data_IF_308568351877
#
_entry.id   IF_308568351877
#
_cell.length_a   1.000
_cell.length_b   1.000
_cell.length_c   1.000
_cell.angle_alpha   90.00
_cell.angle_beta   90.00
_cell.angle_gamma   90.00
#
_symmetry.space_group_name_H-M   'P 1'
#
loop_
_entity.id
_entity.type
_entity.pdbx_description
1 polymer ?
2 polymer ?
3 water ?
#
# COMPACT_ATOMS: atom_id res chain seq x y z
N UNK A 20 5.17 15.57 15.40
CA UNK A 20 3.95 14.73 15.58
C UNK A 20 3.79 13.73 14.42
N UNK A 21 3.81 14.25 13.18
CA UNK A 21 3.93 13.38 11.97
C UNK A 21 5.38 13.09 11.58
N UNK A 22 6.34 13.50 12.43
CA UNK A 22 7.72 13.11 12.24
C UNK A 22 7.96 11.90 13.14
N UNK A 23 8.40 10.78 12.56
CA UNK A 23 8.46 9.54 13.30
C UNK A 23 9.83 8.93 13.05
N UNK A 24 10.25 8.14 14.02
CA UNK A 24 11.54 7.50 14.00
C UNK A 24 11.46 6.13 13.37
N UNK A 25 12.34 5.89 12.40
CA UNK A 25 12.35 4.63 11.61
C UNK A 25 12.70 3.41 12.48
N UNK A 26 11.88 2.38 12.44
CA UNK A 26 12.11 1.18 13.22
C UNK A 26 12.00 -0.03 12.33
N UNK A 27 12.44 -1.16 12.80
CA UNK A 27 12.44 -2.37 12.04
C UNK A 27 11.06 -2.89 11.75
N UNK A 28 10.91 -3.56 10.61
CA UNK A 28 9.74 -4.31 10.30
C UNK A 28 9.68 -5.66 11.04
N UNK A 29 8.46 -6.09 11.29
CA UNK A 29 8.18 -7.43 11.72
C UNK A 29 7.60 -8.21 10.54
N UNK A 30 6.35 -8.04 10.23
CA UNK A 30 5.83 -8.67 9.04
C UNK A 30 5.56 -7.74 7.84
N UNK A 31 5.85 -6.46 7.98
CA UNK A 31 5.49 -5.50 6.95
C UNK A 31 6.18 -5.90 5.66
N UNK A 32 5.45 -5.93 4.57
CA UNK A 32 6.01 -6.19 3.26
C UNK A 32 6.38 -4.85 2.57
N UNK A 33 6.70 -4.87 1.28
CA UNK A 33 7.28 -3.61 0.71
C UNK A 33 6.23 -2.52 0.69
N UNK A 34 4.96 -2.89 0.83
CA UNK A 34 3.87 -1.93 0.56
C UNK A 34 3.29 -1.26 1.84
N UNK A 35 3.71 -1.71 3.02
CA UNK A 35 3.01 -1.29 4.22
C UNK A 35 4.00 -0.76 5.28
N UNK A 36 3.54 0.15 6.11
CA UNK A 36 4.27 0.62 7.26
C UNK A 36 3.29 0.60 8.43
N UNK A 37 3.82 0.48 9.62
CA UNK A 37 2.98 0.41 10.79
C UNK A 37 3.27 1.49 11.86
N UNK A 38 2.19 1.97 12.46
CA UNK A 38 2.16 2.92 13.54
C UNK A 38 1.38 2.32 14.73
N UNK A 39 1.61 2.83 15.93
CA UNK A 39 0.76 2.50 17.04
C UNK A 39 -0.61 3.09 16.78
N UNK A 40 -1.65 2.50 17.37
CA UNK A 40 -3.00 3.03 17.27
C UNK A 40 -3.18 4.45 17.84
N UNK A 41 -2.53 4.78 18.95
CA UNK A 41 -2.62 6.14 19.44
C UNK A 41 -2.02 7.18 18.46
N UNK A 42 -0.94 6.82 17.80
CA UNK A 42 -0.41 7.67 16.79
C UNK A 42 -1.36 7.80 15.63
N UNK A 43 -1.98 6.69 15.22
CA UNK A 43 -2.92 6.73 14.09
C UNK A 43 -4.08 7.67 14.49
N UNK A 44 -4.50 7.59 15.77
CA UNK A 44 -5.64 8.40 16.17
C UNK A 44 -5.25 9.88 16.18
N UNK A 45 -4.06 10.17 16.69
CA UNK A 45 -3.52 11.52 16.69
C UNK A 45 -3.39 12.10 15.31
N UNK A 46 -2.93 11.29 14.34
CA UNK A 46 -2.82 11.76 12.97
C UNK A 46 -4.11 11.60 12.16
N UNK A 47 -5.16 11.09 12.80
CA UNK A 47 -6.46 10.85 12.16
C UNK A 47 -6.31 9.97 10.91
N UNK A 48 -5.50 8.93 11.06
CA UNK A 48 -5.31 7.98 9.95
C UNK A 48 -6.16 6.76 10.19
N UNK A 49 -6.70 6.22 9.12
CA UNK A 49 -7.40 4.95 9.17
C UNK A 49 -6.49 3.80 8.76
N UNK A 50 -6.66 2.62 9.38
CA UNK A 50 -5.83 1.46 8.90
C UNK A 50 -6.27 1.19 7.49
N UNK A 51 -5.34 1.07 6.53
CA UNK A 51 -5.69 0.84 5.14
C UNK A 51 -5.53 2.15 4.31
N UNK A 52 -5.46 3.33 4.97
CA UNK A 52 -5.15 4.60 4.28
C UNK A 52 -3.83 4.53 3.53
N UNK A 53 -3.81 5.17 2.34
CA UNK A 53 -2.52 5.39 1.64
C UNK A 53 -1.89 6.63 2.25
N UNK A 54 -0.60 6.53 2.50
CA UNK A 54 0.19 7.61 3.10
C UNK A 54 1.38 7.92 2.22
N UNK A 55 1.85 9.17 2.29
CA UNK A 55 3.05 9.56 1.54
C UNK A 55 4.11 9.80 2.67
N UNK A 56 5.25 9.16 2.49
CA UNK A 56 6.36 9.20 3.43
C UNK A 56 7.49 10.02 2.80
N UNK A 57 8.15 10.86 3.56
CA UNK A 57 9.21 11.68 3.05
C UNK A 57 10.48 11.36 3.82
N UNK A 58 11.52 11.05 3.08
CA UNK A 58 12.77 10.63 3.63
C UNK A 58 13.86 11.49 2.99
N UNK A 59 15.10 11.14 3.23
CA UNK A 59 16.23 11.87 2.71
C UNK A 59 16.42 12.02 1.20
N UNK A 60 17.22 13.02 0.79
CA UNK A 60 17.51 13.23 -0.60
C UNK A 60 16.27 13.52 -1.43
N UNK A 61 15.33 14.14 -0.77
CA UNK A 61 14.02 14.51 -1.34
C UNK A 61 13.24 13.29 -1.85
N UNK A 62 13.57 12.11 -1.33
CA UNK A 62 12.88 10.89 -1.79
C UNK A 62 11.53 10.76 -1.04
N UNK A 63 10.60 10.08 -1.75
CA UNK A 63 9.23 9.85 -1.21
C UNK A 63 8.90 8.39 -1.41
N UNK A 64 8.00 7.88 -0.56
CA UNK A 64 7.39 6.56 -0.84
C UNK A 64 5.89 6.63 -0.54
N UNK A 65 5.10 5.76 -1.23
CA UNK A 65 3.70 5.72 -0.90
C UNK A 65 3.45 4.30 -0.40
N UNK A 66 2.79 4.20 0.76
CA UNK A 66 2.56 2.88 1.38
C UNK A 66 1.17 2.88 1.96
N UNK A 67 0.73 1.68 2.35
CA UNK A 67 -0.51 1.54 3.10
C UNK A 67 -0.08 1.57 4.59
N UNK A 68 -0.86 2.24 5.43
CA UNK A 68 -0.55 2.33 6.83
C UNK A 68 -1.44 1.34 7.64
N UNK A 69 -0.78 0.61 8.54
CA UNK A 69 -1.45 -0.40 9.39
C UNK A 69 -1.13 -0.07 10.81
N UNK A 70 -1.85 -0.68 11.75
CA UNK A 70 -1.52 -0.35 13.13
C UNK A 70 -0.90 -1.59 13.75
N UNK A 71 -0.07 -1.39 14.73
CA UNK A 71 0.72 -2.46 15.30
C UNK A 71 0.72 -2.24 16.81
N UNK A 72 0.15 -3.18 17.58
CA UNK A 72 0.12 -3.01 19.05
C UNK A 72 1.50 -3.21 19.73
N UNK A 73 2.54 -3.54 18.94
CA UNK A 73 3.92 -3.48 19.47
C UNK A 73 4.76 -2.30 19.00
N UNK A 74 4.21 -1.45 18.12
CA UNK A 74 4.96 -0.26 17.67
C UNK A 74 4.94 0.79 18.78
N UNK A 75 6.06 1.47 19.00
CA UNK A 75 6.10 2.64 19.88
C UNK A 75 5.48 3.84 19.26
N UNK A 76 4.86 4.69 20.07
CA UNK A 76 4.15 5.83 19.53
C UNK A 76 4.98 6.69 18.61
N UNK A 77 6.26 6.96 18.93
CA UNK A 77 7.03 7.93 18.18
C UNK A 77 7.75 7.29 16.96
N UNK A 78 7.43 6.03 16.65
CA UNK A 78 8.18 5.22 15.69
C UNK A 78 7.27 4.68 14.58
N UNK A 79 7.90 4.34 13.46
CA UNK A 79 7.19 3.72 12.33
C UNK A 79 8.00 2.52 11.91
N UNK A 80 7.31 1.38 11.79
CA UNK A 80 7.93 0.18 11.36
C UNK A 80 7.90 0.14 9.81
N UNK A 81 9.05 -0.09 9.22
CA UNK A 81 9.13 -0.18 7.75
C UNK A 81 10.26 -1.09 7.38
N UNK A 82 10.05 -1.90 6.32
CA UNK A 82 11.07 -2.87 5.95
C UNK A 82 12.28 -2.27 5.25
N UNK A 83 13.32 -3.09 5.02
CA UNK A 83 14.49 -2.65 4.33
C UNK A 83 14.30 -2.03 2.96
N UNK A 84 13.38 -2.58 2.18
CA UNK A 84 13.09 -2.01 0.87
C UNK A 84 12.53 -0.62 0.98
N UNK A 85 11.62 -0.42 1.91
CA UNK A 85 11.03 0.94 2.09
C UNK A 85 12.10 1.87 2.62
N UNK A 86 12.89 1.41 3.60
CA UNK A 86 13.93 2.32 4.13
C UNK A 86 14.87 2.73 3.01
N UNK A 87 15.30 1.75 2.18
CA UNK A 87 16.21 2.07 1.06
C UNK A 87 15.58 3.07 0.06
N UNK A 88 14.29 2.92 -0.23
CA UNK A 88 13.64 3.87 -1.15
C UNK A 88 13.61 5.27 -0.60
N UNK A 89 13.56 5.37 0.72
CA UNK A 89 13.53 6.65 1.32
C UNK A 89 14.94 7.18 1.70
N UNK A 90 15.95 6.38 1.40
CA UNK A 90 17.35 6.65 1.68
C UNK A 90 17.51 6.96 3.17
N UNK A 91 16.88 6.15 4.02
CA UNK A 91 16.99 6.29 5.48
C UNK A 91 17.52 5.02 6.13
N UNK A 92 18.00 5.14 7.38
CA UNK A 92 18.51 4.01 8.18
C UNK A 92 17.64 3.95 9.41
N UNK A 93 17.65 2.81 10.09
CA UNK A 93 17.00 2.71 11.40
C UNK A 93 17.49 3.87 12.25
N UNK A 94 16.56 4.62 12.81
CA UNK A 94 16.87 5.71 13.75
C UNK A 94 16.67 7.08 13.12
N UNK A 95 16.60 7.11 11.78
CA UNK A 95 16.40 8.38 11.07
C UNK A 95 14.96 8.81 11.30
N UNK A 96 14.67 10.08 11.04
CA UNK A 96 13.30 10.55 11.17
C UNK A 96 12.77 10.69 9.75
N UNK A 97 11.48 10.32 9.55
CA UNK A 97 10.74 10.62 8.33
C UNK A 97 9.47 11.41 8.66
N UNK A 98 8.79 11.93 7.64
CA UNK A 98 7.44 12.39 7.90
C UNK A 98 6.43 11.51 7.22
N UNK A 99 5.26 11.43 7.82
CA UNK A 99 4.08 10.73 7.25
C UNK A 99 2.93 11.69 7.08
N UNK A 100 2.24 11.63 5.93
CA UNK A 100 1.02 12.36 5.74
C UNK A 100 0.06 11.55 4.90
N UNK A 101 -1.26 11.89 4.94
CA UNK A 101 -2.22 11.23 4.02
C UNK A 101 -1.87 11.49 2.58
N UNK A 102 -2.17 10.53 1.70
CA UNK A 102 -1.87 10.71 0.31
C UNK A 102 -3.23 10.47 -0.34
N UNK A 103 -4.07 11.52 -0.44
CA UNK A 103 -5.45 11.32 -0.92
C UNK A 103 -5.53 11.16 -2.45
N UNK A 104 -6.60 10.56 -2.94
CA UNK A 104 -6.89 10.57 -4.40
C UNK A 104 -5.78 9.83 -5.27
N UNK A 105 -5.16 8.80 -4.70
CA UNK A 105 -4.26 7.99 -5.56
C UNK A 105 -5.16 7.16 -6.45
N UNK A 106 -4.93 7.20 -7.77
CA UNK A 106 -5.83 6.56 -8.67
C UNK A 106 -5.26 5.23 -9.12
N UNK A 107 -6.12 4.40 -9.70
CA UNK A 107 -5.60 3.12 -10.17
C UNK A 107 -4.75 3.39 -11.42
N UNK A 108 -3.64 2.66 -11.51
CA UNK A 108 -2.75 2.87 -12.66
C UNK A 108 -3.35 2.28 -13.95
N UNK A 109 -3.07 2.97 -15.06
CA UNK A 109 -3.39 2.40 -16.40
C UNK A 109 -2.28 1.55 -16.91
N UNK A 110 -1.03 1.98 -16.71
CA UNK A 110 0.14 1.31 -17.29
C UNK A 110 1.34 1.74 -16.47
N UNK A 111 2.21 0.78 -16.13
CA UNK A 111 3.46 1.12 -15.45
C UNK A 111 4.63 0.42 -16.17
N UNK A 112 5.79 1.06 -16.19
CA UNK A 112 6.98 0.43 -16.80
C UNK A 112 7.98 0.24 -15.71
N UNK A 113 8.44 -1.00 -15.53
CA UNK A 113 9.43 -1.28 -14.51
C UNK A 113 10.63 -1.93 -15.18
N UNK A 114 11.83 -1.65 -14.69
CA UNK A 114 13.00 -2.35 -15.28
C UNK A 114 13.83 -2.94 -14.17
N UNK A 115 14.43 -4.10 -14.41
CA UNK A 115 15.27 -4.76 -13.46
C UNK A 115 16.60 -4.05 -13.27
N UNK A 116 17.17 -4.21 -12.09
CA UNK A 116 18.48 -3.64 -11.78
C UNK A 116 19.53 -4.70 -12.27
N UNK A 117 20.48 -4.23 -13.08
CA UNK A 117 21.44 -5.08 -13.83
C UNK A 117 22.05 -6.16 -13.01
N UNK A 118 22.62 -5.77 -11.85
CA UNK A 118 23.41 -6.75 -11.08
C UNK A 118 22.54 -7.79 -10.40
N UNK A 119 21.19 -7.60 -10.38
CA UNK A 119 20.30 -8.60 -9.87
C UNK A 119 19.73 -9.50 -10.94
N UNK A 120 19.84 -9.16 -12.23
CA UNK A 120 19.24 -10.03 -13.26
C UNK A 120 20.30 -10.66 -14.19
N UNK A 121 21.58 -10.39 -13.92
CA UNK A 121 22.66 -11.05 -14.69
C UNK A 121 22.47 -12.55 -14.67
N UNK A 122 22.45 -13.16 -15.83
CA UNK A 122 22.21 -14.60 -15.87
C UNK A 122 20.80 -15.10 -15.71
N UNK A 123 19.82 -14.22 -15.43
CA UNK A 123 18.45 -14.64 -15.28
C UNK A 123 17.81 -14.41 -16.61
N UNK A 124 17.38 -15.50 -17.29
CA UNK A 124 16.93 -15.40 -18.68
C UNK A 124 15.41 -15.48 -18.85
N UNK A 125 14.67 -15.66 -17.81
CA UNK A 125 13.25 -15.88 -17.98
C UNK A 125 12.33 -14.69 -18.22
N UNK A 126 11.05 -14.98 -18.27
CA UNK A 126 9.97 -13.95 -18.49
C UNK A 126 9.86 -13.29 -17.16
N UNK A 127 10.32 -12.05 -16.99
CA UNK A 127 10.35 -11.44 -15.63
C UNK A 127 8.91 -11.11 -15.21
N UNK A 128 8.02 -10.88 -16.17
CA UNK A 128 6.63 -10.65 -15.75
C UNK A 128 6.04 -11.91 -15.12
N UNK A 129 6.19 -13.05 -15.81
CA UNK A 129 5.58 -14.28 -15.29
C UNK A 129 6.24 -14.74 -14.01
N UNK A 130 7.56 -14.65 -13.98
CA UNK A 130 8.28 -15.19 -12.79
C UNK A 130 8.20 -14.27 -11.57
N UNK A 131 8.31 -12.97 -11.79
CA UNK A 131 8.42 -12.04 -10.66
C UNK A 131 7.36 -10.98 -10.46
N UNK A 132 6.82 -10.48 -11.57
CA UNK A 132 6.04 -9.23 -11.42
C UNK A 132 4.58 -9.62 -11.26
N UNK A 133 4.13 -10.58 -12.07
CA UNK A 133 2.73 -10.96 -11.97
C UNK A 133 2.42 -11.46 -10.53
N UNK A 134 3.22 -12.38 -10.01
CA UNK A 134 2.79 -12.82 -8.68
C UNK A 134 2.98 -11.75 -7.59
N UNK A 135 3.92 -10.81 -7.78
CA UNK A 135 4.20 -9.80 -6.74
C UNK A 135 2.97 -8.88 -6.70
N UNK A 136 2.42 -8.51 -7.85
CA UNK A 136 1.32 -7.52 -7.83
C UNK A 136 -0.09 -8.11 -7.76
N UNK A 137 -0.24 -9.43 -8.05
CA UNK A 137 -1.51 -10.11 -8.19
C UNK A 137 -2.51 -9.83 -7.03
N UNK A 138 -3.60 -9.15 -7.37
CA UNK A 138 -4.67 -8.83 -6.40
C UNK A 138 -4.20 -8.12 -5.15
N UNK A 139 -3.04 -7.50 -5.22
CA UNK A 139 -2.42 -6.88 -4.08
C UNK A 139 -2.71 -5.36 -3.92
N UNK A 140 -3.16 -4.75 -4.99
CA UNK A 140 -3.45 -3.35 -5.00
C UNK A 140 -2.34 -2.48 -4.37
N UNK A 141 -1.12 -2.76 -4.74
CA UNK A 141 0.00 -2.05 -4.19
C UNK A 141 0.06 -0.61 -4.66
N UNK A 142 0.31 0.30 -3.73
CA UNK A 142 0.65 1.67 -4.13
C UNK A 142 2.10 1.78 -4.63
N UNK A 143 2.34 2.58 -5.68
CA UNK A 143 3.77 2.68 -6.12
C UNK A 143 3.98 4.12 -6.57
N UNK A 144 5.24 4.53 -6.52
CA UNK A 144 5.62 5.87 -7.00
C UNK A 144 6.70 5.69 -8.08
N UNK A 145 6.63 6.51 -9.13
CA UNK A 145 7.76 6.63 -10.07
C UNK A 145 9.06 6.80 -9.27
N UNK A 146 10.05 5.98 -9.62
CA UNK A 146 11.38 6.05 -9.07
C UNK A 146 11.57 5.04 -7.95
N UNK A 147 10.48 4.39 -7.50
CA UNK A 147 10.64 3.35 -6.43
C UNK A 147 11.56 2.25 -6.93
N UNK A 148 12.40 1.76 -6.01
CA UNK A 148 13.12 0.51 -6.19
C UNK A 148 12.49 -0.53 -5.28
N UNK A 149 12.12 -1.68 -5.87
CA UNK A 149 11.49 -2.74 -5.02
C UNK A 149 12.10 -4.09 -5.32
N UNK A 150 12.09 -4.94 -4.31
CA UNK A 150 12.68 -6.27 -4.41
C UNK A 150 11.59 -7.35 -4.48
N UNK A 151 11.73 -8.29 -5.41
CA UNK A 151 10.75 -9.37 -5.56
C UNK A 151 11.47 -10.70 -5.48
N UNK A 152 11.02 -11.59 -4.61
CA UNK A 152 11.53 -12.97 -4.62
C UNK A 152 10.97 -13.81 -5.80
N UNK A 153 11.68 -14.83 -6.21
CA UNK A 153 11.12 -15.62 -7.29
C UNK A 153 12.23 -16.36 -8.00
N UNK A 154 11.83 -17.38 -8.74
CA UNK A 154 12.74 -18.15 -9.56
C UNK A 154 13.98 -18.50 -8.75
N UNK A 155 15.12 -18.18 -9.38
CA UNK A 155 16.43 -18.66 -8.97
C UNK A 155 17.14 -17.65 -8.00
N UNK A 156 16.67 -16.40 -8.00
CA UNK A 156 17.26 -15.36 -7.21
C UNK A 156 16.28 -14.20 -7.19
N UNK A 157 16.16 -13.53 -6.05
CA UNK A 157 15.38 -12.26 -5.95
C UNK A 157 15.95 -11.16 -6.90
N UNK A 158 15.06 -10.38 -7.53
CA UNK A 158 15.48 -9.41 -8.52
C UNK A 158 14.95 -8.04 -8.07
N UNK A 159 15.75 -6.98 -8.22
CA UNK A 159 15.22 -5.66 -7.89
C UNK A 159 14.74 -4.95 -9.14
N UNK A 160 13.68 -4.12 -9.00
CA UNK A 160 13.20 -3.41 -10.17
C UNK A 160 13.04 -1.96 -9.78
N UNK A 161 13.09 -1.11 -10.78
CA UNK A 161 12.83 0.30 -10.67
C UNK A 161 11.60 0.69 -11.48
N UNK A 162 10.74 1.50 -10.88
CA UNK A 162 9.58 2.03 -11.54
C UNK A 162 10.05 3.23 -12.34
N UNK A 163 10.09 3.09 -13.66
CA UNK A 163 10.62 4.14 -14.52
C UNK A 163 9.55 5.10 -15.01
N UNK A 164 8.33 4.58 -15.19
CA UNK A 164 7.23 5.36 -15.69
C UNK A 164 5.90 4.84 -15.10
N UNK A 165 4.98 5.72 -14.78
CA UNK A 165 3.65 5.29 -14.40
C UNK A 165 2.67 6.27 -15.05
N UNK A 166 1.45 5.77 -15.26
CA UNK A 166 0.31 6.61 -15.68
C UNK A 166 -0.85 6.17 -14.86
N UNK A 167 -1.39 7.03 -14.02
CA UNK A 167 -1.01 8.43 -13.82
C UNK A 167 0.29 8.48 -13.04
N UNK A 168 0.85 9.68 -12.93
CA UNK A 168 2.23 9.86 -12.39
C UNK A 168 2.17 11.01 -11.39
N UNK A 169 2.99 11.00 -10.34
CA UNK A 169 4.03 10.01 -9.98
C UNK A 169 3.42 8.85 -9.12
N UNK A 170 2.16 8.93 -8.69
CA UNK A 170 1.62 7.84 -7.76
C UNK A 170 0.52 7.06 -8.45
N UNK A 171 0.38 5.75 -8.17
CA UNK A 171 -0.80 5.06 -8.55
C UNK A 171 -0.95 3.82 -7.72
N UNK A 172 -2.11 3.19 -7.87
CA UNK A 172 -2.31 1.86 -7.27
C UNK A 172 -2.25 0.83 -8.42
N UNK A 173 -1.51 -0.28 -8.23
CA UNK A 173 -1.42 -1.30 -9.32
C UNK A 173 -2.61 -2.23 -9.09
N UNK A 174 -3.66 -2.01 -9.90
CA UNK A 174 -4.96 -2.70 -9.75
C UNK A 174 -4.93 -3.84 -10.76
N UNK A 175 -5.91 -4.74 -10.68
CA UNK A 175 -5.93 -5.86 -11.64
C UNK A 175 -5.85 -5.49 -13.12
N UNK A 176 -6.43 -4.37 -13.53
CA UNK A 176 -6.32 -3.98 -14.94
C UNK A 176 -5.17 -3.07 -15.26
N UNK A 177 -4.29 -2.78 -14.30
CA UNK A 177 -3.09 -1.98 -14.61
C UNK A 177 -2.15 -2.82 -15.44
N UNK A 178 -1.72 -2.29 -16.59
CA UNK A 178 -0.80 -3.02 -17.45
C UNK A 178 0.65 -2.79 -16.95
N UNK A 179 1.30 -3.88 -16.56
CA UNK A 179 2.66 -3.83 -16.07
C UNK A 179 3.56 -4.35 -17.19
N UNK A 180 4.54 -3.58 -17.58
CA UNK A 180 5.50 -4.08 -18.55
C UNK A 180 6.92 -3.77 -18.17
N UNK A 181 7.87 -4.62 -18.57
CA UNK A 181 9.20 -4.49 -18.06
C UNK A 181 10.36 -4.36 -19.18
N UNK A 182 9.94 -4.43 -20.40
CA UNK A 182 10.89 -4.54 -21.49
C UNK A 182 12.00 -3.43 -21.58
N UNK A 183 13.25 -3.73 -21.91
CA UNK A 183 14.21 -2.68 -22.08
C UNK A 183 15.52 -3.13 -21.42
N UNK A 184 16.58 -2.33 -21.61
CA UNK A 184 17.85 -2.62 -20.95
C UNK A 184 17.80 -2.45 -19.43
N UNK A 185 18.37 -3.41 -18.69
CA UNK A 185 18.34 -3.24 -17.24
C UNK A 185 19.05 -1.94 -16.80
N UNK A 186 18.64 -1.41 -15.65
CA UNK A 186 19.12 -0.16 -15.07
C UNK A 186 20.40 -0.48 -14.33
N UNK A 187 21.41 0.39 -14.47
CA UNK A 187 22.68 0.22 -13.78
C UNK A 187 22.51 0.57 -12.33
N UNK A 188 23.05 -0.20 -11.41
CA UNK A 188 22.85 0.17 -10.01
C UNK A 188 23.22 1.63 -9.70
N UNK A 189 24.27 2.13 -10.33
CA UNK A 189 24.70 3.52 -10.13
C UNK A 189 23.65 4.56 -10.56
N UNK A 190 22.58 4.11 -11.19
CA UNK A 190 21.51 5.02 -11.67
C UNK A 190 20.16 4.88 -10.97
N UNK A 191 20.11 4.06 -9.91
CA UNK A 191 18.88 3.86 -9.14
C UNK A 191 18.08 5.12 -8.91
N UNK A 192 18.77 6.27 -8.62
CA UNK A 192 18.11 7.53 -8.19
C UNK A 192 17.79 8.52 -9.30
N UNK A 193 18.28 8.26 -10.53
CA UNK A 193 18.00 9.10 -11.68
C UNK A 193 16.47 9.28 -11.94
N UNK B 17 -19.36 1.40 19.59
CA UNK B 17 -19.52 1.78 18.15
C UNK B 17 -18.23 1.68 17.29
N UNK B 18 -18.40 1.72 15.96
CA UNK B 18 -17.34 1.42 14.99
C UNK B 18 -17.26 2.61 14.05
N UNK B 19 -16.07 3.17 13.89
CA UNK B 19 -15.91 4.27 13.03
C UNK B 19 -15.15 3.77 11.78
N UNK B 20 -15.72 3.93 10.59
CA UNK B 20 -15.11 3.47 9.36
C UNK B 20 -15.01 4.56 8.33
N UNK B 21 -13.94 4.54 7.55
CA UNK B 21 -13.87 5.43 6.44
C UNK B 21 -14.22 4.63 5.19
N UNK B 22 -15.15 5.14 4.40
CA UNK B 22 -15.56 4.55 3.18
C UNK B 22 -15.16 5.44 1.98
N UNK B 23 -14.41 4.89 1.02
CA UNK B 23 -13.93 5.72 -0.06
C UNK B 23 -14.11 4.98 -1.38
N UNK B 24 -14.57 5.72 -2.40
CA UNK B 24 -14.73 5.12 -3.72
C UNK B 24 -16.10 5.41 -4.27
N UNK B 25 -16.26 5.13 -5.56
CA UNK B 25 -17.51 5.39 -6.27
C UNK B 25 -18.03 6.83 -6.01
N UNK B 26 -17.11 7.79 -6.01
CA UNK B 26 -17.48 9.19 -5.85
C UNK B 26 -17.40 9.71 -4.42
N UNK B 27 -17.63 8.83 -3.44
CA UNK B 27 -17.74 9.27 -2.04
C UNK B 27 -16.47 9.11 -1.20
N UNK B 28 -16.44 9.83 -0.11
CA UNK B 28 -15.40 9.69 0.84
C UNK B 28 -16.20 10.13 2.03
N UNK B 29 -16.29 9.30 3.06
CA UNK B 29 -17.13 9.59 4.21
C UNK B 29 -16.83 8.69 5.34
N UNK B 30 -16.90 9.22 6.53
CA UNK B 30 -16.67 8.49 7.71
C UNK B 30 -18.03 8.13 8.25
N UNK B 31 -18.22 6.84 8.53
CA UNK B 31 -19.51 6.34 8.95
C UNK B 31 -19.39 5.69 10.32
N UNK B 32 -20.35 5.96 11.18
CA UNK B 32 -20.30 5.44 12.52
C UNK B 32 -21.45 4.46 12.70
N UNK B 33 -21.15 3.27 13.17
CA UNK B 33 -22.13 2.20 13.26
C UNK B 33 -22.01 1.46 14.57
N UNK B 34 -22.97 0.64 14.91
CA UNK B 34 -22.79 -0.13 16.15
C UNK B 34 -21.71 -1.21 15.96
N UNK B 35 -21.08 -1.64 17.07
CA UNK B 35 -20.07 -2.74 17.05
C UNK B 35 -20.54 -3.99 16.34
N UNK B 36 -21.84 -4.27 16.39
CA UNK B 36 -22.35 -5.48 15.77
C UNK B 36 -23.07 -5.25 14.45
N UNK B 37 -22.82 -4.10 13.81
CA UNK B 37 -23.47 -3.73 12.54
C UNK B 37 -23.16 -4.76 11.48
N UNK B 38 -24.11 -4.93 10.56
CA UNK B 38 -23.91 -5.89 9.50
C UNK B 38 -23.48 -5.23 8.19
N UNK B 39 -23.21 -6.06 7.18
CA UNK B 39 -22.91 -5.54 5.87
C UNK B 39 -24.10 -4.77 5.33
N UNK B 40 -25.32 -5.31 5.52
CA UNK B 40 -26.50 -4.50 5.11
C UNK B 40 -26.60 -3.14 5.78
N UNK B 41 -26.31 -3.07 7.08
CA UNK B 41 -26.29 -1.76 7.77
C UNK B 41 -25.31 -0.77 7.19
N UNK B 42 -24.09 -1.26 6.87
CA UNK B 42 -23.08 -0.38 6.21
C UNK B 42 -23.59 0.13 4.85
N UNK B 43 -24.11 -0.78 4.04
CA UNK B 43 -24.62 -0.40 2.75
C UNK B 43 -25.71 0.69 2.88
N UNK B 44 -26.62 0.50 3.84
CA UNK B 44 -27.68 1.50 4.15
C UNK B 44 -27.18 2.88 4.51
N UNK B 45 -26.02 2.94 5.16
CA UNK B 45 -25.39 4.23 5.50
C UNK B 45 -24.52 4.80 4.39
N UNK B 46 -24.28 4.04 3.33
CA UNK B 46 -23.41 4.54 2.26
C UNK B 46 -24.37 5.21 1.26
N UNK B 47 -24.04 6.40 0.80
CA UNK B 47 -25.02 7.21 0.05
C UNK B 47 -24.88 7.11 -1.48
N UNK B 48 -24.14 6.10 -1.95
CA UNK B 48 -24.01 5.76 -3.37
C UNK B 48 -24.22 4.24 -3.49
N UNK B 49 -24.39 3.73 -4.71
CA UNK B 49 -24.57 2.27 -4.89
C UNK B 49 -23.19 1.53 -4.79
N UNK B 50 -23.17 0.27 -4.30
CA UNK B 50 -21.90 -0.49 -4.02
C UNK B 50 -21.83 -1.91 -4.61
N UNK B 51 -20.95 -2.13 -5.57
CA UNK B 51 -20.80 -3.41 -6.21
C UNK B 51 -19.84 -4.30 -5.46
N UNK B 52 -18.71 -3.69 -5.10
CA UNK B 52 -17.58 -4.39 -4.52
C UNK B 52 -17.03 -3.59 -3.35
N UNK B 53 -16.42 -4.34 -2.44
CA UNK B 53 -15.84 -3.80 -1.26
C UNK B 53 -14.53 -4.51 -0.98
N UNK B 54 -13.54 -3.74 -0.58
CA UNK B 54 -12.20 -4.25 -0.35
C UNK B 54 -11.75 -3.68 0.96
N UNK B 55 -11.11 -4.51 1.78
CA UNK B 55 -10.68 -4.05 3.12
C UNK B 55 -9.55 -4.91 3.62
N UNK B 56 -8.90 -4.40 4.68
CA UNK B 56 -7.79 -5.09 5.35
C UNK B 56 -6.51 -5.19 4.51
N UNK B 57 -5.52 -5.84 5.12
CA UNK B 57 -4.23 -5.96 4.47
C UNK B 57 -3.62 -7.32 4.82
N UNK B 58 -3.29 -8.15 3.80
CA UNK B 58 -3.50 -8.10 2.35
C UNK B 58 -4.97 -7.90 2.05
N UNK B 59 -5.30 -7.23 0.95
CA UNK B 59 -6.67 -6.81 0.70
C UNK B 59 -7.54 -8.06 0.55
N UNK B 60 -8.71 -8.03 1.14
CA UNK B 60 -9.73 -9.04 0.90
C UNK B 60 -10.81 -8.32 0.19
N UNK B 61 -11.49 -9.00 -0.69
CA UNK B 61 -12.45 -8.30 -1.49
C UNK B 61 -13.66 -9.17 -1.54
N UNK B 62 -14.83 -8.61 -1.27
CA UNK B 62 -16.11 -9.32 -1.48
C UNK B 62 -17.11 -8.64 -2.47
N UNK B 63 -17.90 -9.49 -3.14
CA UNK B 63 -18.98 -9.07 -4.06
C UNK B 63 -20.30 -9.01 -3.23
N UNK B 64 -21.01 -7.90 -3.39
CA UNK B 64 -22.15 -7.63 -2.63
C UNK B 64 -23.42 -8.05 -3.38
N UNK B 70 -28.57 -13.91 2.42
CA UNK B 70 -28.12 -13.99 3.80
C UNK B 70 -26.73 -13.36 3.99
N UNK B 71 -25.90 -13.25 2.94
CA UNK B 71 -24.60 -12.59 3.12
C UNK B 71 -24.65 -11.21 3.78
N UNK B 72 -25.71 -10.45 3.49
CA UNK B 72 -25.86 -9.06 3.96
C UNK B 72 -26.09 -9.02 5.48
N UNK B 73 -26.51 -10.15 6.06
CA UNK B 73 -26.75 -10.25 7.51
C UNK B 73 -25.46 -10.58 8.26
N UNK B 74 -24.39 -10.82 7.54
CA UNK B 74 -23.04 -11.08 8.17
C UNK B 74 -22.64 -9.81 8.98
N UNK B 75 -22.10 -9.97 10.23
CA UNK B 75 -21.59 -8.76 10.91
C UNK B 75 -20.27 -8.31 10.29
N UNK B 76 -20.01 -7.03 10.29
CA UNK B 76 -18.76 -6.52 9.79
C UNK B 76 -17.57 -7.13 10.54
N UNK B 77 -17.66 -7.24 11.85
CA UNK B 77 -16.62 -7.88 12.62
C UNK B 77 -16.32 -9.34 12.18
N UNK B 78 -17.33 -10.05 11.74
CA UNK B 78 -17.12 -11.41 11.26
C UNK B 78 -16.32 -11.46 9.94
N UNK B 79 -16.29 -10.33 9.24
CA UNK B 79 -15.50 -10.19 8.03
C UNK B 79 -14.11 -9.66 8.36
N UNK B 80 -13.87 -9.36 9.63
CA UNK B 80 -12.60 -8.85 10.08
C UNK B 80 -12.51 -7.31 10.10
N UNK B 81 -13.64 -6.62 9.86
CA UNK B 81 -13.67 -5.15 9.84
C UNK B 81 -14.01 -4.60 11.26
N UNK B 82 -13.14 -3.78 11.80
CA UNK B 82 -13.31 -3.21 13.13
C UNK B 82 -13.14 -1.71 13.09
N UNK B 83 -13.50 -1.04 14.18
CA UNK B 83 -13.31 0.40 14.23
C UNK B 83 -11.91 0.90 13.77
N UNK B 84 -11.91 2.02 13.00
CA UNK B 84 -10.67 2.70 12.65
C UNK B 84 -10.05 2.24 11.34
N UNK B 85 -10.80 1.53 10.50
CA UNK B 85 -10.18 1.16 9.21
C UNK B 85 -10.94 1.65 7.99
N UNK B 86 -10.27 1.53 6.84
CA UNK B 86 -10.80 2.14 5.66
C UNK B 86 -11.35 1.00 4.80
N UNK B 87 -12.50 1.27 4.20
CA UNK B 87 -13.07 0.33 3.24
C UNK B 87 -13.06 0.99 1.87
N UNK B 88 -12.60 0.27 0.86
CA UNK B 88 -12.67 0.81 -0.52
C UNK B 88 -13.84 0.23 -1.28
N UNK B 89 -14.69 1.09 -1.85
CA UNK B 89 -15.81 0.56 -2.61
C UNK B 89 -15.66 0.91 -4.12
N UNK B 90 -16.32 0.15 -4.98
CA UNK B 90 -16.30 0.44 -6.44
C UNK B 90 -17.73 0.36 -6.92
#
# INVERSE_FOLDING_TARGET
>A
GSHMASMTGGQQMGRGSNRPNRLIVDEAINEDNSVVSLSQPKMDELQLFRGDTVLLKGKKRREAVCIVLSDDTCSDEKIRMNRVVRNNLRVRLGDVISIQPCPDVKYGKRIHVLPIDDTVEGITGNLFEVYLKPYFLEAYRPIRKGDIFLVRGGMRAVEFKVVETDPSPYCIVAPDTVIHCEGEPIKREDEEE
>B
GSHMASMTGGQQMGRGSMKLKVTGAGINQVVTLKQDATLNDLIEHINVDVKTMRFGYPPQRINLQGEDASLGQTQLDELGINSGEKITIE
#
